data_IF_599037434949
#
_entry.id   IF_599037434949
#
_cell.length_a   1.000
_cell.length_b   1.000
_cell.length_c   1.000
_cell.angle_alpha   90.00
_cell.angle_beta   90.00
_cell.angle_gamma   90.00
#
_symmetry.space_group_name_H-M   'P 1'
#
loop_
_entity.id
_entity.type
_entity.pdbx_description
1 polymer ?
#
# COMPACT_ATOMS: atom_id res chain seq x y z
N UNK A 1 18.16 -11.03 -10.92
CA UNK A 1 17.39 -11.23 -9.91
C UNK A 1 16.51 -12.37 -10.39
N UNK A 2 16.32 -13.33 -10.17
CA UNK A 2 15.52 -14.45 -10.60
C UNK A 2 14.20 -14.20 -9.69
N UNK A 3 12.87 -14.70 -10.84
CA UNK A 3 11.61 -14.33 -10.02
C UNK A 3 11.57 -14.87 -8.65
N UNK A 4 12.22 -16.11 -8.90
CA UNK A 4 11.95 -16.76 -7.10
C UNK A 4 12.56 -16.15 -5.48
N UNK A 5 13.40 -15.21 -6.16
CA UNK A 5 14.04 -14.42 -4.80
C UNK A 5 13.15 -13.36 -4.32
N UNK A 6 11.97 -12.97 -5.13
CA UNK A 6 11.15 -11.98 -4.80
C UNK A 6 10.19 -11.95 -4.08
N UNK A 7 10.01 -13.07 -3.49
CA UNK A 7 8.43 -13.85 -2.92
C UNK A 7 8.82 -14.09 -1.12
N UNK A 8 10.38 -13.60 -0.84
CA UNK A 8 9.94 -14.38 0.83
C UNK A 8 10.01 -12.81 1.74
N UNK A 9 10.38 -11.63 0.65
CA UNK A 9 10.55 -10.38 1.48
C UNK A 9 10.63 -9.21 0.58
N UNK A 10 9.48 -8.77 -0.09
CA UNK A 10 9.49 -7.92 -1.22
C UNK A 10 9.56 -6.71 -0.58
N UNK A 11 11.05 -6.05 -0.82
CA UNK A 11 11.09 -4.64 -1.24
C UNK A 11 10.20 -3.85 -1.68
N UNK A 12 9.93 -2.74 -1.08
CA UNK A 12 9.75 -1.68 -2.20
C UNK A 12 10.45 -0.96 -2.75
N UNK A 13 9.61 -1.12 -4.38
CA UNK A 13 10.80 -0.18 -5.27
C UNK A 13 10.07 1.03 -5.81
N UNK A 14 10.64 2.17 -5.93
CA UNK A 14 10.19 3.54 -6.46
C UNK A 14 10.70 4.66 -5.42
N UNK A 15 9.83 5.57 -5.64
CA UNK A 15 9.92 7.08 -4.76
C UNK A 15 8.82 6.53 -3.54
N UNK A 16 8.76 7.17 -2.37
CA UNK A 16 8.35 6.81 -1.46
C UNK A 16 7.02 8.12 -1.70
N UNK A 17 5.80 7.64 -2.03
CA UNK A 17 4.66 9.02 -1.95
C UNK A 17 3.75 8.87 -0.42
N UNK A 18 4.10 7.69 0.14
CA UNK A 18 3.54 7.97 1.40
C UNK A 18 3.87 6.84 2.40
N UNK A 19 3.67 7.43 3.59
CA UNK A 19 4.53 6.87 5.19
C UNK A 19 3.19 7.13 6.19
N UNK A 20 2.80 5.88 6.59
CA UNK A 20 1.78 6.09 7.40
C UNK A 20 2.36 4.77 9.22
N UNK A 21 1.18 5.25 9.71
CA UNK A 21 1.31 4.50 11.09
C UNK A 21 0.01 3.22 10.74
N UNK A 22 -0.11 2.12 11.13
CA UNK A 22 -0.78 1.18 10.79
C UNK A 22 -1.49 0.59 12.78
N UNK A 23 -2.66 1.13 13.06
CA UNK A 23 -3.08 1.64 14.32
C UNK A 23 -3.88 0.34 14.55
N UNK A 24 -4.15 -0.64 16.01
CA UNK A 24 -4.85 -1.99 15.93
C UNK A 24 -6.46 -1.77 15.23
N UNK A 25 -6.72 -0.58 15.43
CA UNK A 25 -8.33 0.08 14.58
C UNK A 25 -8.37 -0.50 13.22
N UNK A 26 -7.06 -0.47 12.51
CA UNK A 26 -6.86 -0.51 11.32
C UNK A 26 -6.83 -2.03 10.86
N UNK A 27 -6.34 -2.89 11.96
CA UNK A 27 -6.49 -4.27 12.16
C UNK A 27 -8.32 -5.55 11.22
N UNK A 28 -8.08 -6.09 11.14
CA UNK A 28 -8.96 -7.19 11.10
C UNK A 28 -9.68 -7.99 12.17
N UNK A 29 -10.43 -9.15 12.04
CA UNK A 29 -10.88 -9.66 13.44
C UNK A 29 -9.58 -10.77 13.64
N UNK A 30 -8.94 -11.30 12.88
CA UNK A 30 -7.44 -11.72 12.72
C UNK A 30 -6.40 -10.95 13.59
N UNK A 31 -6.20 -9.71 13.36
CA UNK A 31 -5.55 -8.97 13.88
C UNK A 31 -4.38 -8.66 13.12
N UNK A 32 -4.35 -9.09 11.88
CA UNK A 32 -3.33 -8.25 10.43
C UNK A 32 -4.13 -7.09 10.01
N UNK A 33 -3.50 -6.32 8.92
CA UNK A 33 -4.34 -5.10 8.73
C UNK A 33 -5.01 -5.15 7.17
N UNK A 34 -6.23 -4.74 7.78
CA UNK A 34 -7.33 -5.00 7.23
C UNK A 34 -6.57 -4.39 5.41
N UNK A 35 -7.40 -4.97 4.56
CA UNK A 35 -7.15 -5.34 3.46
C UNK A 35 -7.70 -3.65 3.10
N UNK A 36 -9.12 -3.38 2.88
CA UNK A 36 -9.73 -2.42 2.31
C UNK A 36 -8.89 -0.87 2.59
N UNK A 37 -8.10 -1.00 4.35
CA UNK A 37 -7.30 0.02 4.74
C UNK A 37 -6.10 0.37 4.01
N UNK A 38 -5.29 -0.66 3.64
CA UNK A 38 -4.44 -0.85 2.72
C UNK A 38 -4.66 -0.20 1.72
N UNK A 39 -5.26 -1.09 0.73
CA UNK A 39 -5.68 -0.23 -0.55
C UNK A 39 -6.21 1.22 -0.61
N UNK A 40 -7.02 1.80 0.36
CA UNK A 40 -7.03 3.55 0.09
C UNK A 40 -5.81 3.86 0.83
N UNK A 41 -4.76 3.76 1.08
CA UNK A 41 -3.53 4.12 1.36
C UNK A 41 -2.83 4.06 -0.19
N UNK A 42 -2.87 3.12 -0.42
CA UNK A 42 -2.42 2.96 -1.85
C UNK A 42 -3.27 3.56 -2.93
N UNK A 43 -4.43 4.15 -2.85
CA UNK A 43 -4.70 5.10 -3.64
C UNK A 43 -4.09 6.50 -3.70
N UNK A 44 -4.56 7.19 -1.95
CA UNK A 44 -3.66 8.53 -1.49
C UNK A 44 -2.56 7.92 -2.67
N UNK A 45 -1.25 7.35 -2.19
CA UNK A 45 -0.06 7.61 -2.52
C UNK A 45 -0.12 7.71 -3.99
N UNK A 46 -1.09 7.27 -4.88
CA UNK A 46 -1.56 6.73 -6.22
C UNK A 46 -1.58 8.77 -6.74
N UNK A 47 -2.57 8.84 -5.63
CA UNK A 47 -3.19 10.52 -6.04
C UNK A 47 -1.64 11.45 -5.42
N UNK A 48 -1.39 11.52 -4.59
CA UNK A 48 0.12 12.40 -4.11
C UNK A 48 0.70 12.34 -5.53
N UNK A 49 1.73 11.17 -6.08
CA UNK A 49 2.31 11.19 -7.10
C UNK A 49 1.72 11.83 -8.62
N UNK A 50 0.39 11.17 -8.66
CA UNK A 50 -0.49 11.78 -9.96
C UNK A 50 -0.41 13.28 -9.87
N UNK A 51 -0.86 14.28 -8.44
CA UNK A 51 -1.05 15.42 -8.41
C UNK A 51 0.30 15.89 -9.02
N UNK A 52 1.24 15.72 -8.10
CA UNK A 52 2.80 16.29 -8.56
C UNK A 52 2.92 16.07 -10.01
N UNK A 53 2.83 14.85 -10.53
CA UNK A 53 3.00 14.98 -11.84
C UNK A 53 2.04 15.83 -13.40
N UNK A 54 1.01 16.43 -12.41
CA UNK A 54 -0.21 16.86 -13.31
C UNK A 54 -0.30 18.40 -12.94
N UNK A 55 0.37 18.87 -11.68
CA UNK A 55 0.54 19.86 -11.28
C UNK A 55 -0.89 20.78 -10.88
N UNK A 56 -1.68 19.76 -10.93
CA UNK A 56 -3.55 19.92 -10.93
C UNK A 56 -4.33 19.26 -9.68
N UNK A 57 -5.41 19.33 -9.90
CA UNK A 57 -6.41 17.98 -9.39
C UNK A 57 -6.45 16.75 -10.71
N UNK A 58 -6.40 15.49 -9.72
CA UNK A 58 -6.48 14.16 -9.90
C UNK A 58 -7.65 14.03 -9.67
N UNK A 59 -8.04 12.36 -10.33
CA UNK A 59 -9.16 11.71 -9.58
C UNK A 59 -8.91 10.06 -9.99
N UNK A 60 -9.05 9.19 -9.26
CA UNK A 60 -8.85 7.68 -9.48
C UNK A 60 -9.78 6.80 -10.61
N UNK A 61 -9.39 6.73 -11.38
CA UNK A 61 -10.33 6.27 -12.90
C UNK A 61 -10.76 4.82 -12.70
N UNK A 62 -9.59 3.70 -12.12
CA UNK A 62 -9.29 2.89 -11.97
C UNK A 62 -8.43 2.18 -11.33
N UNK A 63 -8.19 1.24 -10.50
CA UNK A 63 -7.46 0.48 -10.01
C UNK A 63 -7.37 -1.09 -11.11
N UNK A 64 -6.16 -1.28 -11.77
CA UNK A 64 -6.11 -2.24 -12.52
C UNK A 64 -6.42 -3.92 -11.70
N UNK A 65 -5.13 -3.87 -10.58
CA UNK A 65 -5.10 -5.41 -10.27
C UNK A 65 -4.51 -4.72 -8.70
N UNK A 66 -4.47 -5.43 -7.96
CA UNK A 66 -3.67 -5.81 -6.79
C UNK A 66 -2.96 -7.07 -5.76
N UNK A 67 -2.22 -7.34 -5.72
CA UNK A 67 -1.92 -8.54 -5.09
C UNK A 67 -1.78 -8.59 -3.64
N UNK A 68 -2.49 -8.90 -2.63
CA UNK A 68 -1.60 -8.75 -1.47
C UNK A 68 -0.61 -10.19 -1.46
N UNK A 69 0.96 -10.31 -1.42
CA UNK A 69 2.01 -11.23 -1.50
C UNK A 69 2.19 -11.56 0.30
N UNK A 70 1.77 -11.18 1.22
CA UNK A 70 1.86 -11.27 2.63
C UNK A 70 1.55 -10.86 3.27
N UNK A 71 1.10 -11.82 4.47
CA UNK A 71 0.21 -11.05 5.65
C UNK A 71 1.02 -9.77 6.21
N UNK A 72 0.04 -8.96 6.78
CA UNK A 72 0.72 -7.45 7.39
C UNK A 72 0.42 -7.81 8.80
N UNK A 73 0.72 -8.19 9.65
CA UNK A 73 0.43 -8.55 10.90
C UNK A 73 0.64 -7.48 12.09
N UNK A 74 -0.11 -7.13 12.45
CA UNK A 74 0.13 -5.96 13.46
C UNK A 74 0.52 -5.66 15.13
N UNK A 75 2.03 -5.35 15.09
CA UNK A 75 2.99 -5.52 16.05
C UNK A 75 2.61 -4.33 17.12
N UNK A 76 2.54 -4.20 18.94
CA UNK A 76 2.36 -2.93 19.17
C UNK A 76 4.19 -3.28 19.40
N UNK A 77 4.18 -1.15 18.68
CA UNK A 77 5.47 -1.09 18.79
C UNK A 77 5.94 -0.96 20.58
#
# INVERSE_FOLDING_TARGET
MSVEELDTHPLPFGELALQTIAMPKDTNANGDIFGGWLLSQMDLAGSITASELAEGRVATVAIEGMSFLTLCTWVPS
#
